data_IF_211556587893
#
_entry.id   IF_211556587893
#
_cell.length_a   1.000
_cell.length_b   1.000
_cell.length_c   1.000
_cell.angle_alpha   90.00
_cell.angle_beta   90.00
_cell.angle_gamma   90.00
#
_symmetry.space_group_name_H-M   'P 1'
#
loop_
_entity.id
_entity.type
_entity.pdbx_description
1 polymer ?
#
# COMPACT_ATOMS: atom_id res chain seq x y z
N UNK A 1 -57.12 9.19 -3.50
CA UNK A 1 -55.76 9.81 -2.94
C UNK A 1 -54.33 9.41 -3.26
N UNK A 2 -53.82 10.29 -4.05
CA UNK A 2 -52.26 10.03 -4.19
C UNK A 2 -50.76 9.97 -3.17
N UNK A 3 -51.11 8.55 -2.44
CA UNK A 3 -49.86 8.46 -1.71
C UNK A 3 -48.64 8.10 -2.51
N UNK A 4 -47.53 9.10 -2.67
CA UNK A 4 -46.07 9.38 -3.08
C UNK A 4 -45.24 8.73 -1.86
N UNK A 5 -44.73 7.22 -2.11
CA UNK A 5 -43.29 6.91 -0.86
C UNK A 5 -42.45 6.73 -1.27
N UNK A 6 -41.54 8.21 -0.93
CA UNK A 6 -40.29 8.28 -0.85
C UNK A 6 -38.89 7.12 -1.72
N UNK A 7 -38.52 7.61 -2.80
CA UNK A 7 -37.33 6.88 -3.39
C UNK A 7 -36.46 7.48 -2.75
N UNK A 8 -35.89 7.07 -1.22
CA UNK A 8 -34.61 7.84 -0.56
C UNK A 8 -33.43 6.90 -1.45
N UNK A 9 -33.08 7.17 -2.68
CA UNK A 9 -32.19 6.37 -3.63
C UNK A 9 -30.71 7.09 -2.84
N UNK A 10 -30.28 6.39 -1.38
CA UNK A 10 -28.72 6.88 -1.23
C UNK A 10 -28.33 6.17 -1.90
N UNK A 11 -27.34 7.54 -2.92
CA UNK A 11 -26.01 6.35 -3.58
C UNK A 11 -25.58 5.59 -2.84
N UNK A 12 -24.88 4.50 -3.31
CA UNK A 12 -23.78 3.71 -2.65
C UNK A 12 -22.83 4.14 -2.42
N UNK A 13 -21.94 4.18 -1.05
CA UNK A 13 -20.58 4.88 -0.96
C UNK A 13 -19.68 4.68 -1.50
N UNK A 14 -19.51 5.81 -2.75
CA UNK A 14 -18.07 5.50 -3.59
C UNK A 14 -17.21 4.44 -3.09
N UNK A 15 -16.81 3.65 -4.40
CA UNK A 15 -15.75 2.55 -3.51
C UNK A 15 -14.76 3.13 -3.48
N UNK A 16 -13.68 2.70 -2.01
CA UNK A 16 -12.48 3.44 -2.03
C UNK A 16 -11.43 3.10 -3.24
N UNK A 17 -11.20 4.53 -3.73
CA UNK A 17 -10.19 4.32 -4.53
C UNK A 17 -8.47 3.83 -4.56
N UNK A 18 -8.50 2.73 -4.94
CA UNK A 18 -7.19 2.20 -5.21
C UNK A 18 -6.35 2.92 -5.26
N UNK A 19 -4.84 2.53 -4.70
CA UNK A 19 -3.54 3.28 -4.65
C UNK A 19 -3.01 2.77 -5.45
N UNK A 20 -2.23 3.58 -6.27
CA UNK A 20 -1.02 3.30 -7.67
C UNK A 20 0.24 3.76 -7.27
N UNK A 21 1.04 3.17 -6.95
CA UNK A 21 2.44 3.78 -6.82
C UNK A 21 3.67 3.58 -7.98
N UNK A 22 3.40 4.35 -9.15
CA UNK A 22 4.10 3.95 -10.40
C UNK A 22 5.81 3.58 -9.86
N UNK A 23 6.64 2.96 -11.01
CA UNK A 23 7.89 2.38 -10.52
C UNK A 23 8.74 3.52 -10.92
N UNK A 24 8.62 4.92 -11.13
CA UNK A 24 9.24 5.74 -11.26
C UNK A 24 9.31 6.69 -9.69
N UNK A 25 7.81 6.35 -8.89
CA UNK A 25 8.19 7.19 -7.60
C UNK A 25 8.77 5.67 -6.85
N UNK A 26 8.39 4.38 -6.57
CA UNK A 26 8.93 3.43 -6.11
C UNK A 26 10.75 3.57 -5.92
N UNK A 27 11.14 4.07 -7.00
CA UNK A 27 12.89 4.22 -7.29
C UNK A 27 13.19 5.59 -6.26
N UNK A 28 12.05 6.63 -6.49
CA UNK A 28 12.62 7.76 -5.72
C UNK A 28 12.43 7.19 -4.22
N UNK A 29 11.99 6.66 -3.83
CA UNK A 29 11.00 6.01 -2.40
C UNK A 29 12.66 4.75 -2.30
N UNK A 30 13.29 4.39 -2.63
CA UNK A 30 14.14 3.24 -2.54
C UNK A 30 15.72 4.33 -2.30
N UNK A 31 15.68 5.30 -3.25
CA UNK A 31 16.72 6.31 -2.91
C UNK A 31 16.52 7.06 -1.87
N UNK A 32 15.93 7.52 -1.19
CA UNK A 32 15.36 8.40 -0.63
C UNK A 32 15.92 7.81 1.14
N UNK A 33 16.51 8.33 1.95
CA UNK A 33 16.92 8.08 3.24
C UNK A 33 15.62 8.44 3.94
N UNK A 34 14.83 9.12 3.50
CA UNK A 34 13.32 9.35 4.44
C UNK A 34 11.97 8.27 4.84
N UNK A 35 12.18 7.73 4.20
CA UNK A 35 10.81 6.20 3.88
C UNK A 35 11.48 5.73 5.11
N UNK A 36 10.44 5.50 5.96
CA UNK A 36 10.47 4.12 6.92
C UNK A 36 9.32 3.09 7.44
N UNK A 37 9.46 2.42 7.96
CA UNK A 37 8.49 1.34 8.58
C UNK A 37 8.24 0.84 9.86
N UNK A 38 7.69 1.12 10.64
CA UNK A 38 7.42 0.56 12.11
C UNK A 38 6.39 -0.29 12.08
N UNK A 39 5.85 -1.50 13.58
CA UNK A 39 5.03 -1.89 13.59
C UNK A 39 4.31 -0.95 13.88
N UNK A 40 2.73 -1.26 13.78
CA UNK A 40 1.76 -0.91 14.19
C UNK A 40 1.00 -1.73 14.88
N UNK A 41 0.12 -1.60 16.04
CA UNK A 41 -0.66 -2.01 17.42
C UNK A 41 -2.54 -1.06 16.63
N UNK A 42 -2.99 -1.96 16.86
CA UNK A 42 -4.55 -1.20 17.49
C UNK A 42 -4.57 -1.13 19.05
N UNK A 43 -5.29 -0.54 19.33
CA UNK A 43 -6.02 0.08 20.59
C UNK A 43 -5.90 -1.13 21.70
N UNK A 44 -5.72 -2.24 21.06
CA UNK A 44 -5.72 -3.46 22.55
C UNK A 44 -3.96 -3.62 22.58
N UNK A 45 -2.94 -2.87 21.96
CA UNK A 45 -2.01 -3.71 21.35
C UNK A 45 -1.59 -4.94 20.79
N UNK A 46 -2.94 -5.39 19.64
CA UNK A 46 -2.37 -5.91 18.56
C UNK A 46 -1.71 -5.93 17.30
N UNK A 47 -0.75 -6.36 17.09
CA UNK A 47 -0.34 -6.12 15.82
C UNK A 47 -0.84 -6.18 14.49
N UNK A 48 -1.31 -5.23 14.06
CA UNK A 48 -2.26 -4.33 12.87
C UNK A 48 -1.12 -4.50 11.80
N UNK A 49 -0.33 -4.27 11.41
CA UNK A 49 0.40 -4.14 10.20
C UNK A 49 2.00 -2.93 10.33
N UNK A 50 2.32 -2.77 9.49
CA UNK A 50 3.44 -1.84 8.99
C UNK A 50 2.90 -0.29 9.28
N UNK A 51 3.02 0.59 9.89
CA UNK A 51 3.14 1.95 9.37
C UNK A 51 4.04 2.40 9.09
N UNK A 52 3.52 3.14 7.72
CA UNK A 52 4.73 4.01 6.97
C UNK A 52 4.82 5.62 7.21
N UNK A 53 5.96 5.97 6.92
CA UNK A 53 6.41 7.38 7.10
C UNK A 53 7.54 8.08 6.15
N UNK A 54 7.18 9.20 5.49
CA UNK A 54 7.71 9.53 4.14
C UNK A 54 7.69 9.43 2.91
N UNK A 55 6.35 8.67 2.94
CA UNK A 55 6.11 8.46 1.41
C UNK A 55 4.88 9.08 0.98
N UNK A 56 5.11 10.32 2.05
CA UNK A 56 3.84 11.36 0.92
C UNK A 56 4.01 11.35 -0.51
N UNK A 57 3.00 11.33 -1.47
CA UNK A 57 3.23 10.66 -3.19
C UNK A 57 2.54 9.67 -3.47
N UNK A 58 1.62 9.76 -4.59
CA UNK A 58 1.29 8.68 -5.61
C UNK A 58 0.26 7.98 -5.07
N UNK A 59 -0.96 8.77 -3.89
CA UNK A 59 -2.04 8.32 -3.02
C UNK A 59 -1.03 7.82 -1.94
N UNK A 60 -0.54 6.72 -1.43
CA UNK A 60 0.58 6.82 -0.35
C UNK A 60 0.53 8.33 1.26
N UNK A 61 -0.18 8.03 2.11
CA UNK A 61 0.22 9.10 2.85
C UNK A 61 1.14 8.97 4.27
N UNK A 62 1.78 9.53 4.90
CA UNK A 62 2.07 9.40 6.12
C UNK A 62 1.08 8.55 6.83
N UNK A 63 1.19 7.94 8.20
CA UNK A 63 0.80 7.24 8.80
C UNK A 63 0.02 5.73 8.05
N UNK A 64 -0.59 5.72 7.27
CA UNK A 64 -0.51 4.78 6.58
C UNK A 64 -0.03 3.07 7.16
N UNK A 65 -1.17 2.42 7.08
CA UNK A 65 -0.34 1.09 7.73
C UNK A 65 -0.71 -0.06 6.65
N UNK A 66 0.40 -0.56 6.20
CA UNK A 66 0.73 -1.84 5.28
C UNK A 66 0.21 -3.29 6.12
N UNK A 67 -0.97 -3.77 5.93
CA UNK A 67 -1.55 -4.60 6.41
C UNK A 67 -1.54 -5.94 5.80
N UNK A 68 -1.81 -6.10 4.43
CA UNK A 68 -1.04 -7.40 3.40
C UNK A 68 0.02 -6.65 2.46
N UNK A 69 0.54 -7.87 1.97
CA UNK A 69 1.46 -7.65 0.98
C UNK A 69 1.31 -8.74 0.07
N UNK A 70 0.90 -9.27 -0.88
CA UNK A 70 0.93 -10.39 -2.15
C UNK A 70 0.04 -11.16 -1.43
N UNK A 71 -1.45 -10.93 -0.92
CA UNK A 71 -2.52 -11.86 -0.34
C UNK A 71 -2.20 -12.53 1.29
N UNK A 72 -0.43 -11.97 1.48
CA UNK A 72 0.09 -11.91 2.81
C UNK A 72 0.11 -11.12 3.87
N UNK A 73 -0.71 -11.65 5.20
CA UNK A 73 -1.18 -10.39 5.82
C UNK A 73 0.56 -10.17 6.64
N UNK A 74 0.75 -8.99 6.83
CA UNK A 74 2.48 -8.61 7.78
C UNK A 74 1.93 -7.63 8.84
N UNK A 75 3.11 -7.72 10.08
CA UNK A 75 2.71 -7.33 11.12
C UNK A 75 3.86 -6.49 11.33
N UNK A 76 5.20 -7.01 10.68
CA UNK A 76 6.41 -6.40 11.50
C UNK A 76 7.24 -5.68 9.75
N UNK A 77 7.97 -5.05 9.69
CA UNK A 77 8.90 -4.52 8.51
C UNK A 77 9.50 -5.78 7.97
N UNK A 78 10.37 -6.46 8.57
CA UNK A 78 11.07 -7.47 8.31
C UNK A 78 9.86 -8.90 7.75
N UNK A 79 8.70 -8.94 7.88
CA UNK A 79 8.16 -9.74 7.38
C UNK A 79 7.63 -9.07 5.53
N UNK A 80 6.89 -7.96 5.66
CA UNK A 80 7.10 -7.31 4.84
C UNK A 80 8.24 -7.40 3.68
N UNK A 81 9.45 -6.94 4.09
CA UNK A 81 10.60 -6.91 3.43
C UNK A 81 10.87 -8.51 3.16
N UNK A 82 10.66 -9.95 3.56
CA UNK A 82 10.61 -10.92 2.98
C UNK A 82 9.78 -11.74 2.02
N UNK A 83 8.31 -11.04 2.14
CA UNK A 83 7.20 -11.46 1.27
C UNK A 83 7.56 -10.62 -0.02
N UNK A 84 8.05 -9.03 0.02
CA UNK A 84 8.27 -8.23 -1.28
C UNK A 84 9.50 -8.91 -1.66
N UNK A 85 10.66 -9.47 -0.66
CA UNK A 85 11.87 -10.42 -1.86
C UNK A 85 11.29 -11.40 -2.47
N UNK A 86 10.28 -12.63 -2.12
CA UNK A 86 10.37 -13.25 -2.79
C UNK A 86 9.12 -12.77 -3.82
N UNK A 87 8.64 -12.23 -3.48
CA UNK A 87 7.61 -11.93 -5.17
C UNK A 87 8.92 -11.27 -5.71
N UNK A 88 9.57 -10.29 -6.19
CA UNK A 88 10.85 -9.94 -6.45
C UNK A 88 11.46 -11.21 -7.13
N UNK A 89 11.75 -12.06 -6.54
CA UNK A 89 12.34 -13.34 -7.11
C UNK A 89 11.77 -13.81 -7.70
N UNK A 90 10.22 -14.03 -7.83
CA UNK A 90 9.48 -15.08 -8.63
C UNK A 90 9.46 -13.78 -10.14
N UNK A 91 10.24 -13.05 -10.61
CA UNK A 91 9.96 -12.09 -11.63
C UNK A 91 8.82 -10.90 -11.53
N UNK A 92 7.56 -10.77 -10.42
CA UNK A 92 6.73 -9.51 -10.28
C UNK A 92 6.89 -8.52 -10.93
N UNK A 93 5.96 -7.61 -11.28
CA UNK A 93 6.39 -6.67 -11.84
C UNK A 93 5.42 -5.82 -11.72
N UNK A 94 4.83 -5.99 -10.89
CA UNK A 94 3.33 -5.36 -9.79
C UNK A 94 3.36 -5.87 -8.35
N UNK A 95 3.57 -5.61 -7.31
CA UNK A 95 3.12 -5.66 -5.90
C UNK A 95 2.33 -5.46 -5.86
N UNK A 96 0.92 -6.46 -5.28
CA UNK A 96 -0.29 -5.88 -4.80
C UNK A 96 0.01 -5.83 -3.35
N UNK A 97 -1.57 -5.25 -2.63
CA UNK A 97 -1.40 -5.13 -1.22
C UNK A 97 -2.96 -4.79 -0.73
N UNK A 98 -2.66 -4.11 0.60
CA UNK A 98 -4.03 -3.44 1.30
C UNK A 98 -2.88 -2.66 2.81
N UNK A 99 -3.89 -1.42 2.48
CA UNK A 99 -3.51 -0.27 3.15
C UNK A 99 -4.43 0.01 4.55
N UNK A 100 -4.72 -0.07 5.27
CA UNK A 100 -5.59 0.53 6.20
C UNK A 100 -5.20 2.24 6.62
N UNK A 101 -5.93 2.94 6.30
CA UNK A 101 -6.28 5.07 6.24
C UNK A 101 -7.06 5.13 6.74
N UNK A 102 -7.31 5.78 7.95
CA UNK A 102 -8.63 6.30 9.04
C UNK A 102 -9.54 5.17 9.31
N UNK A 103 -9.18 3.63 9.44
CA UNK A 103 -10.26 2.97 9.38
C UNK A 103 -10.32 1.92 8.48
N UNK A 104 -10.21 2.38 7.29
CA UNK A 104 -10.73 2.21 6.10
C UNK A 104 -9.53 1.07 5.01
N UNK A 105 -9.78 -0.05 5.01
CA UNK A 105 -9.09 -0.63 3.82
C UNK A 105 -9.12 -0.38 2.29
N UNK A 106 -7.82 0.11 1.75
CA UNK A 106 -7.89 0.53 0.32
C UNK A 106 -6.40 -0.14 -0.06
N UNK A 107 -6.90 -1.11 -1.22
CA UNK A 107 -5.84 -1.91 -2.06
C UNK A 107 -5.18 -1.32 -2.84
N UNK A 108 -4.15 -1.35 -2.69
CA UNK A 108 -2.68 -1.09 -3.58
C UNK A 108 -1.56 -1.79 -4.28
N UNK A 109 -1.37 -1.02 -4.80
CA UNK A 109 -0.12 -1.70 -6.13
C UNK A 109 0.75 -1.02 -6.19
N UNK A 110 1.51 -1.13 -6.27
CA UNK A 110 3.35 -0.46 -6.59
C UNK A 110 4.24 -1.41 -7.79
N UNK A 111 4.53 -0.76 -8.84
CA UNK A 111 5.30 -1.15 -9.77
C UNK A 111 6.59 -1.51 -9.62
N UNK A 112 7.15 -2.30 -9.63
CA UNK A 112 8.69 -3.10 -9.37
C UNK A 112 9.84 -2.16 -10.53
N UNK A 113 10.88 -1.17 -10.47
CA UNK A 113 11.27 -0.44 -10.90
C UNK A 113 12.68 -1.90 -11.90
N UNK A 114 12.20 -1.21 -12.91
CA UNK A 114 13.36 -2.19 -13.74
C UNK A 114 14.90 -1.94 -12.91
N UNK A 115 15.56 -2.38 -12.41
CA UNK A 115 17.23 -2.00 -12.22
C UNK A 115 17.76 -2.03 -13.87
N UNK A 116 18.05 -0.67 -14.13
CA UNK A 116 18.94 -0.51 -15.37
C UNK A 116 20.02 -1.03 -15.48
N UNK A 117 20.84 -1.66 -16.19
CA UNK A 117 21.56 -2.42 -16.37
C UNK A 117 22.58 -1.58 -16.03
N UNK A 118 24.28 -1.81 -14.85
CA UNK A 118 24.63 -1.03 -14.65
C UNK A 118 25.79 -0.63 -16.17
N UNK A 119 25.71 0.60 -16.56
CA UNK A 119 26.68 0.95 -17.76
C UNK A 119 27.86 -0.34 -17.66
N UNK A 120 28.17 -0.61 -19.15
CA UNK A 120 29.53 -1.17 -18.95
C UNK A 120 30.86 -0.39 -18.13
N UNK A 121 31.73 -1.33 -17.55
CA UNK A 121 33.08 -0.55 -17.53
C UNK A 121 33.55 -0.02 -18.33
N UNK A 122 34.31 1.15 -18.35
CA UNK A 122 35.11 1.80 -19.61
C UNK A 122 36.15 0.97 -20.48
#
# INVERSE_FOLDING_TARGET
GLEKKGKDGGAPPAAPKSIYVPAAVVARYASSRRVSGVPAVDEAGNPVGVRVSGVSGSGLRDGDVVTMVEGTKVTTPDQAVMVIVGALASGKKVISGEVLRDGVRIPAAAEVPQQQPAPPPP
#
